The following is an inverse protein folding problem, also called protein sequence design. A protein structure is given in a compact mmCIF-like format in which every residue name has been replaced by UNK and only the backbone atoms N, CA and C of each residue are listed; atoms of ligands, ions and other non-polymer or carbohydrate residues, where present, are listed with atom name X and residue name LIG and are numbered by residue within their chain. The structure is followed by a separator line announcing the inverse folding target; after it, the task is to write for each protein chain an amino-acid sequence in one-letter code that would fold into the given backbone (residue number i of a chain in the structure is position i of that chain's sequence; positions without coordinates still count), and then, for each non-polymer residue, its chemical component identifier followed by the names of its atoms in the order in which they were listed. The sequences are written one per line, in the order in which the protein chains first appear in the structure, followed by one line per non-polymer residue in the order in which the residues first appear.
data_IF_636314935785
#
_entry.id   IF_636314935785
#
_cell.length_a   1.000
_cell.length_b   1.000
_cell.length_c   1.000
_cell.angle_alpha   90.00
_cell.angle_beta   90.00
_cell.angle_gamma   90.00
#
_symmetry.space_group_name_H-M   'P 1'
#
loop_
_entity.id
_entity.type
_entity.pdbx_description
1 polymer ?
#
# COMPACT_ATOMS: atom_id res chain seq x y z
N UNK A 1 16.66 -12.13 -5.82
CA UNK A 1 17.68 -11.57 -7.37
C UNK A 1 18.61 -11.07 -7.39
N UNK A 2 19.08 -11.44 -8.61
CA UNK A 2 20.88 -11.32 -8.46
C UNK A 2 21.28 -9.23 -8.81
N UNK A 3 20.80 -8.55 -8.66
CA UNK A 3 20.87 -7.17 -8.66
C UNK A 3 20.78 -6.77 -7.00
N UNK A 4 21.98 -6.69 -7.08
CA UNK A 4 22.18 -6.12 -5.65
C UNK A 4 22.31 -4.29 -4.95
N UNK A 5 21.90 -4.31 -3.98
CA UNK A 5 21.28 -3.17 -3.50
C UNK A 5 22.07 -1.81 -3.48
N UNK A 6 23.24 -1.56 -5.02
CA UNK A 6 23.99 -0.65 -5.36
C UNK A 6 23.38 0.41 -4.73
N UNK A 7 21.98 0.93 -5.21
CA UNK A 7 21.79 2.07 -5.35
C UNK A 7 21.77 2.80 -4.02
N UNK A 8 21.39 1.95 -2.83
CA UNK A 8 20.96 2.33 -1.51
C UNK A 8 22.45 2.10 -0.89
N UNK A 9 22.90 1.32 -0.97
CA UNK A 9 24.69 1.91 -0.74
C UNK A 9 25.35 2.35 -0.98
N UNK A 10 24.83 3.91 -2.21
CA UNK A 10 25.03 4.68 -2.28
C UNK A 10 25.19 6.00 -1.78
N UNK A 11 23.52 5.43 -0.98
CA UNK A 11 22.74 6.83 -0.39
C UNK A 11 23.53 6.69 1.25
N UNK A 12 24.23 5.53 1.14
CA UNK A 12 24.30 5.53 2.75
C UNK A 12 25.96 6.45 2.82
N UNK A 13 26.04 7.01 1.90
CA UNK A 13 27.22 7.62 2.00
C UNK A 13 27.09 8.91 2.26
N UNK A 14 25.46 9.76 1.66
CA UNK A 14 25.13 10.70 2.40
C UNK A 14 24.37 10.36 4.08
N UNK A 15 24.67 12.02 4.56
CA UNK A 15 23.82 11.99 5.80
C UNK A 15 22.22 11.67 5.60
N UNK A 16 21.78 11.66 7.04
CA UNK A 16 20.54 11.36 6.96
C UNK A 16 19.65 12.57 6.75
N UNK A 17 20.53 13.69 7.13
CA UNK A 17 19.71 15.26 6.59
C UNK A 17 19.72 15.00 5.38
N UNK A 18 20.57 14.57 4.67
CA UNK A 18 20.89 14.98 2.73
C UNK A 18 19.52 14.20 2.19
N UNK A 19 19.68 13.07 2.81
CA UNK A 19 18.16 12.21 2.00
C UNK A 19 16.75 12.02 2.43
N UNK A 20 16.91 12.73 3.73
CA UNK A 20 15.57 13.13 4.08
C UNK A 20 14.45 13.93 2.94
N UNK A 21 13.67 13.05 2.69
CA UNK A 21 12.89 13.60 1.88
C UNK A 21 12.41 15.49 2.25
N UNK A 22 11.92 16.16 1.47
CA UNK A 22 11.16 17.85 2.23
C UNK A 22 9.69 17.12 2.02
N UNK A 23 8.91 17.24 3.54
CA UNK A 23 7.48 16.65 3.27
C UNK A 23 6.77 18.06 3.79
N UNK A 24 7.72 19.12 3.81
CA UNK A 24 7.17 20.18 4.21
C UNK A 24 5.41 20.97 3.75
N UNK A 25 4.94 20.35 2.51
CA UNK A 25 4.01 20.65 1.60
C UNK A 25 2.97 19.43 1.72
N UNK A 26 3.43 18.31 2.84
CA UNK A 26 2.49 16.97 2.64
C UNK A 26 1.71 16.99 3.19
N UNK A 27 0.43 16.14 3.36
CA UNK A 27 -0.53 15.74 4.03
C UNK A 27 -0.93 14.66 3.25
N UNK A 28 -0.27 13.55 3.85
CA UNK A 28 -0.85 12.44 3.88
C UNK A 28 -0.29 11.47 4.96
N UNK A 29 -0.69 9.87 5.65
CA UNK A 29 -0.79 9.39 6.81
C UNK A 29 1.06 9.40 6.69
N UNK A 30 1.93 9.28 5.86
CA UNK A 30 3.50 8.48 5.58
C UNK A 30 4.03 9.83 6.27
N UNK A 31 3.53 11.09 5.46
CA UNK A 31 4.16 12.07 5.98
C UNK A 31 4.30 12.70 7.61
N UNK A 32 3.33 12.60 8.11
CA UNK A 32 2.84 12.76 9.42
C UNK A 32 3.70 12.43 10.52
N UNK A 33 3.98 11.07 9.99
CA UNK A 33 4.73 10.15 10.79
C UNK A 33 6.32 10.01 10.73
N UNK A 34 6.79 10.12 9.42
CA UNK A 34 8.39 9.84 9.13
C UNK A 34 8.37 11.22 9.65
N UNK A 35 9.84 11.01 10.90
CA UNK A 35 10.30 11.19 11.27
C UNK A 35 12.08 11.59 10.97
N UNK A 36 13.12 12.38 11.03
CA UNK A 36 14.38 12.11 10.50
C UNK A 36 15.02 10.93 11.23
N UNK A 37 14.65 10.81 12.76
CA UNK A 37 15.24 9.88 13.67
C UNK A 37 14.65 8.34 13.19
N UNK A 38 13.59 8.26 12.44
CA UNK A 38 12.39 7.15 12.41
C UNK A 38 13.57 6.49 10.96
N UNK A 39 12.95 7.87 9.69
CA UNK A 39 14.49 7.83 8.61
C UNK A 39 15.67 6.82 8.83
N UNK A 40 16.34 7.41 10.01
CA UNK A 40 18.04 7.28 10.09
C UNK A 40 17.85 5.90 10.62
N UNK A 41 17.05 5.35 11.01
CA UNK A 41 16.66 3.69 11.85
C UNK A 41 16.54 2.77 10.84
N UNK A 42 16.28 3.13 9.87
CA UNK A 42 15.37 2.48 8.74
C UNK A 42 16.00 2.62 7.64
N UNK A 43 16.34 3.38 6.77
CA UNK A 43 17.10 3.86 5.95
C UNK A 43 18.22 2.61 5.15
N UNK A 44 18.98 2.18 6.03
CA UNK A 44 20.13 1.28 6.00
C UNK A 44 19.20 -0.36 5.68
N UNK A 45 17.72 -0.74 5.81
CA UNK A 45 16.85 -1.48 5.88
C UNK A 45 16.85 -1.83 4.26
N UNK A 46 16.39 -3.30 4.56
CA UNK A 46 16.11 -3.88 3.34
C UNK A 46 14.92 -5.17 3.37
N UNK A 47 13.78 -5.75 2.78
CA UNK A 47 13.65 -6.62 2.85
C UNK A 47 13.89 -8.02 2.04
N UNK A 48 13.84 -9.33 1.95
CA UNK A 48 14.46 -10.61 1.28
C UNK A 48 14.78 -10.15 -0.05
N UNK A 49 13.73 -9.38 -1.17
CA UNK A 49 13.59 -8.59 -2.35
C UNK A 49 14.02 -7.89 -2.56
N UNK A 50 14.66 -7.32 -1.65
CA UNK A 50 15.49 -5.98 -2.02
C UNK A 50 14.83 -4.08 -1.88
N UNK A 51 13.47 -4.75 -1.46
CA UNK A 51 12.59 -3.59 -1.44
C UNK A 51 13.37 -2.26 0.05
N UNK A 52 13.39 -1.37 0.22
CA UNK A 52 13.87 -0.38 0.71
C UNK A 52 12.91 0.51 1.37
N UNK A 53 13.48 1.51 2.63
CA UNK A 53 12.49 2.66 2.64
C UNK A 53 11.81 3.45 1.87
N UNK A 54 12.72 3.70 0.87
CA UNK A 54 12.66 4.70 0.39
C UNK A 54 11.87 4.27 -1.02
N UNK A 55 11.74 2.97 -1.27
CA UNK A 55 10.75 2.39 -2.27
C UNK A 55 8.81 2.47 -1.40
N UNK A 56 9.43 1.91 -0.38
CA UNK A 56 8.00 2.03 0.45
C UNK A 56 7.36 3.57 0.40
N UNK A 57 8.25 4.78 0.87
CA UNK A 57 7.73 5.91 0.99
C UNK A 57 7.59 6.93 -0.44
N UNK A 58 8.17 6.23 -1.74
CA UNK A 58 8.43 6.98 -2.58
C UNK A 58 7.00 7.90 -3.25
N UNK A 59 5.56 7.08 -2.93
CA UNK A 59 4.54 7.72 -3.66
C UNK A 59 4.23 8.75 -2.71
N UNK A 60 4.42 8.69 -1.60
CA UNK A 60 4.08 9.76 -0.80
C UNK A 60 4.64 11.22 -0.73
N UNK A 61 6.33 10.80 -1.03
CA UNK A 61 7.03 11.81 -1.60
C UNK A 61 6.84 12.58 -3.03
N UNK A 62 6.39 11.58 -4.19
CA UNK A 62 5.92 12.47 -5.11
C UNK A 62 4.47 12.98 -5.27
N UNK A 63 3.95 12.78 -3.97
CA UNK A 63 1.98 12.84 -4.27
C UNK A 63 2.18 13.43 -3.12
N UNK A 64 2.17 14.92 -2.67
CA UNK A 64 1.58 15.83 -1.71
C UNK A 64 0.11 15.73 -0.88
N UNK A 65 -0.31 15.08 -1.70
CA UNK A 65 -1.78 15.19 -1.11
C UNK A 65 -2.69 15.51 -1.86
N UNK A 66 -3.94 15.84 -1.37
CA UNK A 66 -5.11 16.38 -1.88
C UNK A 66 -6.03 16.98 -0.66
N UNK A 67 -6.69 18.11 -1.21
CA UNK A 67 -6.70 19.29 -0.07
C UNK A 67 -8.11 18.30 0.98
N UNK A 68 -9.14 17.56 0.12
CA UNK A 68 -10.11 17.04 0.78
C UNK A 68 -10.05 15.38 1.34
N UNK A 69 -8.85 14.85 0.93
CA UNK A 69 -8.73 13.45 1.20
C UNK A 69 -7.15 13.06 1.52
N UNK A 70 -7.32 12.83 2.85
CA UNK A 70 -6.03 12.18 3.33
C UNK A 70 -5.30 10.61 2.77
N UNK A 71 -4.61 10.70 2.01
CA UNK A 71 -4.12 9.99 1.65
C UNK A 71 -2.75 9.26 2.06
N UNK A 72 -2.57 7.73 1.90
CA UNK A 72 -1.60 6.87 2.74
C UNK A 72 0.04 7.71 2.84
N UNK A 73 0.12 7.42 1.20
CA UNK A 73 1.54 7.75 1.13
C UNK A 73 2.75 6.93 1.40
N UNK A 74 2.49 5.71 1.54
CA UNK A 74 3.41 4.84 1.46
C UNK A 74 3.08 3.67 0.95
N UNK A 75 3.66 2.38 0.46
CA UNK A 75 2.97 1.25 -0.30
C UNK A 75 3.99 -0.11 0.58
N UNK A 76 3.66 -1.02 0.38
CA UNK A 76 4.61 -2.35 0.84
C UNK A 76 5.17 -2.92 -0.06
N UNK A 77 6.11 -3.60 -0.99
CA UNK A 77 6.80 -4.02 -1.75
C UNK A 77 6.16 -5.80 -2.34
N UNK A 78 6.54 -6.45 -0.84
CA UNK A 78 5.79 -7.43 -0.54
C UNK A 78 5.51 -7.77 0.98
N UNK A 79 5.31 -8.77 1.15
CA UNK A 79 4.74 -9.78 2.37
C UNK A 79 5.88 -8.65 4.01
N UNK A 80 7.17 -9.24 3.55
CA UNK A 80 7.99 -8.22 4.82
C UNK A 80 7.96 -7.01 5.48
N UNK A 81 7.97 -6.37 3.94
CA UNK A 81 7.52 -4.93 3.87
C UNK A 81 7.35 -4.82 5.31
N UNK A 82 5.95 -5.32 5.66
CA UNK A 82 5.33 -5.01 6.83
C UNK A 82 6.09 -5.53 8.39
N UNK A 83 7.43 -6.03 8.76
CA UNK A 83 8.02 -6.26 9.49
C UNK A 83 9.21 -5.72 9.47
N UNK A 84 9.85 -5.30 8.74
CA UNK A 84 10.89 -4.26 8.15
C UNK A 84 10.84 -3.41 8.67
N UNK A 85 9.33 -2.49 7.85
CA UNK A 85 9.49 -1.23 7.82
C UNK A 85 8.27 -0.74 8.92
N UNK A 86 8.14 -1.91 10.22
CA UNK A 86 6.92 -1.71 10.96
C UNK A 86 6.63 -0.52 11.94
N UNK A 87 8.00 -0.06 11.98
CA UNK A 87 7.74 1.39 12.93
C UNK A 87 7.30 2.02 12.34
N UNK A 88 7.21 2.35 10.50
CA UNK A 88 6.62 3.23 10.05
C UNK A 88 4.77 2.99 9.70
N UNK A 89 4.93 1.82 9.38
CA UNK A 89 3.41 1.04 8.77
C UNK A 89 2.66 0.93 10.32
N UNK A 90 3.11 0.65 11.32
CA UNK A 90 2.21 -0.01 12.88
C UNK A 90 1.38 1.78 12.67
N UNK A 91 2.30 3.08 13.06
CA UNK A 91 1.36 3.86 13.31
C UNK A 91 0.86 4.63 11.76
N UNK A 92 0.49 4.10 10.44
CA UNK A 92 0.38 4.61 9.49
C UNK A 92 -0.98 3.81 9.53
N UNK A 93 -1.02 2.32 9.85
CA UNK A 93 -2.41 1.75 9.63
C UNK A 93 -3.01 2.01 11.29
N UNK A 94 -2.68 2.16 12.41
CA UNK A 94 -3.56 3.04 13.18
C UNK A 94 -4.19 4.29 12.80
N UNK A 95 -3.62 5.06 12.06
CA UNK A 95 -3.81 6.60 12.18
C UNK A 95 -5.40 6.51 11.07
N UNK A 96 -4.89 5.57 9.70
CA UNK A 96 -5.93 5.42 8.88
C UNK A 96 -6.94 4.49 9.27
N UNK A 97 -6.75 3.19 9.93
CA UNK A 97 -8.13 2.58 10.66
C UNK A 97 -8.63 2.96 11.96
N UNK A 98 -8.41 4.68 12.44
CA UNK A 98 -9.32 4.53 13.53
C UNK A 98 -8.39 4.06 14.47
N UNK A 99 -7.35 3.82 14.68
CA UNK A 99 -6.51 3.22 16.52
C UNK A 99 -6.64 1.91 15.99
N UNK A 100 -6.61 1.31 15.36
CA UNK A 100 -6.16 0.06 15.05
C UNK A 100 -5.08 -0.50 15.38
N UNK A 101 -4.75 -1.31 16.40
CA UNK A 101 -3.31 -1.79 17.26
C UNK A 101 -2.47 -3.07 16.55
N UNK A 102 -1.05 -2.86 16.68
CA UNK A 102 -0.64 -4.27 16.03
C UNK A 102 -0.98 -5.22 17.03
N UNK A 103 -1.68 -5.35 18.04
CA UNK A 103 -2.13 -6.36 19.02
C UNK A 103 -3.63 -6.89 18.31
N UNK A 104 -4.13 -5.96 17.26
CA UNK A 104 -5.56 -6.43 17.25
C UNK A 104 -5.65 -7.18 16.13
N UNK A 105 -6.68 -8.98 15.92
CA UNK A 105 -7.00 -9.28 15.34
C UNK A 105 -7.91 -9.21 14.13
N UNK A 106 -7.50 -9.25 12.82
CA UNK A 106 -8.35 -8.98 11.79
C UNK A 106 -9.50 -10.08 11.67
N UNK A 107 -10.91 -9.03 11.46
CA UNK A 107 -11.48 -10.78 11.28
C UNK A 107 -12.41 -10.49 9.87
N UNK A 108 -12.05 -11.88 9.34
CA UNK A 108 -12.55 -11.64 8.01
C UNK A 108 -14.06 -12.53 8.06
N UNK A 109 -15.04 -12.17 7.68
CA UNK A 109 -16.55 -12.78 7.58
C UNK A 109 -16.48 -12.94 6.06
N UNK A 110 -17.09 -14.09 5.12
CA UNK A 110 -17.17 -14.06 3.89
C UNK A 110 -18.56 -14.74 3.78
N UNK A 111 -19.29 -14.62 4.80
CA UNK A 111 -20.58 -15.51 3.98
C UNK A 111 -21.56 -14.70 4.29
N UNK A 112 -22.24 -14.50 3.02
CA UNK A 112 -22.89 -13.48 2.52
C UNK A 112 -24.38 -13.46 3.25
N UNK A 113 -24.86 -14.69 3.78
CA UNK A 113 -25.66 -14.98 4.69
C UNK A 113 -26.16 -14.41 6.06
N UNK A 114 -24.37 -13.80 6.87
CA UNK A 114 -24.51 -12.63 7.83
C UNK A 114 -24.85 -11.12 7.64
N UNK A 115 -24.88 -10.87 6.15
CA UNK A 115 -25.40 -9.72 5.81
C UNK A 115 -26.77 -9.58 6.00
N UNK A 116 -26.83 -8.37 6.79
CA UNK A 116 -28.54 -7.75 7.38
C UNK A 116 -28.59 -7.03 6.20
N UNK A 117 -29.97 -7.21 5.33
CA UNK A 117 -30.47 -6.16 4.49
C UNK A 117 -31.51 -5.08 5.31
N UNK A 118 -31.14 -4.39 5.36
CA UNK A 118 -32.16 -3.05 5.57
C UNK A 118 -32.95 -2.20 4.66
N UNK A 119 -34.23 -2.29 4.50
CA UNK A 119 -34.68 -1.19 3.42
C UNK A 119 -34.88 -0.15 4.37
N UNK A 120 -34.44 1.03 3.24
CA UNK A 120 -33.30 2.44 3.79
C UNK A 120 -34.81 2.95 3.20
N UNK A 121 -35.57 3.54 5.02
CA UNK A 121 -36.75 4.47 5.22
C UNK A 121 -36.77 5.43 3.87
N UNK A 122 -37.29 5.76 2.72
CA UNK A 122 -37.49 6.99 2.22
C UNK A 122 -36.99 7.12 1.20
N UNK A 123 -36.17 5.81 0.82
CA UNK A 123 -35.81 5.59 -0.69
C UNK A 123 -36.99 5.92 -1.55
N UNK A 124 -37.41 6.82 -2.39
CA UNK A 124 -38.58 6.83 -4.07
C UNK A 124 -37.44 7.12 -4.91
N UNK A 125 -36.12 6.72 -5.20
CA UNK A 125 -34.68 6.76 -5.77
C UNK A 125 -34.76 5.62 -6.15
N UNK A 126 -34.08 5.07 -7.08
CA UNK A 126 -33.43 3.77 -7.70
C UNK A 126 -31.86 3.91 -7.53
N UNK A 127 -31.31 3.10 -6.87
CA UNK A 127 -29.48 2.79 -6.65
C UNK A 127 -29.71 1.99 -8.05
N UNK A 128 -29.32 2.71 -9.07
CA UNK A 128 -28.87 2.11 -9.91
C UNK A 128 -27.54 1.21 -10.43
N UNK A 129 -26.48 1.01 -9.37
CA UNK A 129 -25.54 -0.34 -9.18
C UNK A 129 -25.44 -0.28 -8.19
N UNK A 130 -24.60 -1.62 -7.55
CA UNK A 130 -24.28 -1.77 -5.98
C UNK A 130 -22.76 -2.77 -6.51
N UNK A 131 -21.56 -2.38 -6.28
CA UNK A 131 -20.69 -2.83 -6.78
C UNK A 131 -19.56 -3.21 -5.16
N UNK A 132 -19.46 -4.38 -5.22
CA UNK A 132 -18.47 -5.16 -4.17
C UNK A 132 -17.08 -5.59 -4.86
N UNK A 133 -16.22 -4.85 -4.75
CA UNK A 133 -14.86 -4.81 -5.94
C UNK A 133 -13.82 -6.06 -4.55
N UNK A 134 -14.17 -7.19 -5.03
CA UNK A 134 -13.34 -8.35 -4.06
C UNK A 134 -11.91 -8.20 -5.20
N UNK A 135 -10.74 -8.40 -4.33
CA UNK A 135 -9.50 -8.60 -4.69
C UNK A 135 -9.22 -9.44 -5.96
N UNK A 136 -8.35 -8.85 -6.64
CA UNK A 136 -7.61 -9.64 -7.94
C UNK A 136 -7.81 -11.10 -7.97
N UNK A 137 -8.75 -11.05 -9.02
CA UNK A 137 -8.16 -12.62 -9.93
C UNK A 137 -9.26 -12.21 -11.17
N UNK A 138 -10.49 -12.16 -10.75
CA UNK A 138 -11.76 -12.42 -11.97
C UNK A 138 -11.53 -11.13 -12.42
N UNK A 139 -11.34 -9.89 -12.73
CA UNK A 139 -11.87 -8.74 -13.22
C UNK A 139 -10.85 -8.73 -15.03
N UNK A 140 -9.68 -9.56 -14.80
CA UNK A 140 -8.85 -9.49 -15.68
C UNK A 140 -8.90 -9.90 -17.38
N UNK A 141 -10.70 -10.99 -17.27
CA UNK A 141 -11.18 -11.99 -18.54
C UNK A 141 -12.44 -10.65 -19.02
N UNK A 142 -13.14 -9.37 -18.42
CA UNK A 142 -13.71 -8.51 -19.06
C UNK A 142 -12.99 -6.86 -19.02
N UNK A 143 -11.76 -6.81 -18.67
CA UNK A 143 -10.95 -5.64 -19.24
C UNK A 143 -10.27 -5.67 -20.65
N UNK A 144 -10.95 -6.52 -21.45
CA UNK A 144 -10.48 -6.53 -23.14
C UNK A 144 -11.00 -6.04 -24.02
N UNK A 145 -12.64 -5.35 -23.56
CA UNK A 145 -13.23 -4.81 -24.10
C UNK A 145 -13.10 -3.40 -24.43
N UNK A 146 -12.57 -2.82 -22.93
CA UNK A 146 -12.80 -1.05 -23.47
C UNK A 146 -11.74 -0.47 -23.10
N UNK A 147 -10.11 -0.23 -23.51
CA UNK A 147 -9.53 0.44 -23.42
C UNK A 147 -8.09 0.26 -24.81
N UNK A 148 -8.64 0.60 -25.47
CA UNK A 148 -7.33 0.78 -26.73
C UNK A 148 -7.47 2.30 -26.62
N UNK A 149 -6.29 2.79 -27.16
CA UNK A 149 -6.49 4.52 -26.95
C UNK A 149 -5.79 5.09 -25.38
N UNK A 150 -4.55 4.82 -24.93
CA UNK A 150 -2.79 5.12 -25.81
C UNK A 150 -1.53 4.32 -25.12
N UNK A 151 -1.31 4.04 -26.50
CA UNK A 151 0.16 3.54 -26.20
C UNK A 151 1.05 4.67 -25.81
N UNK A 152 1.98 4.14 -25.06
CA UNK A 152 3.25 4.71 -24.66
C UNK A 152 3.72 3.58 -23.38
N UNK A 153 5.21 3.01 -23.15
CA UNK A 153 5.61 2.48 -24.31
C UNK A 153 6.43 1.47 -23.45
N UNK A 154 6.59 0.11 -23.60
CA UNK A 154 7.63 -0.44 -23.68
C UNK A 154 9.11 -0.61 -22.75
N UNK A 155 9.06 -1.10 -21.85
CA UNK A 155 9.54 -3.08 -21.46
C UNK A 155 9.08 -3.45 -20.51
N UNK A 156 8.48 -4.39 -19.47
CA UNK A 156 8.66 -5.28 -18.78
C UNK A 156 7.68 -6.52 -18.72
N UNK A 157 7.35 -7.26 -19.70
CA UNK A 157 6.76 -8.16 -19.73
C UNK A 157 7.31 -9.26 -20.12
N UNK A 158 7.73 -9.70 -19.49
CA UNK A 158 8.71 -11.55 -19.62
C UNK A 158 9.26 -11.48 -18.53
N UNK A 159 8.60 -12.75 -18.11
CA UNK A 159 8.64 -13.23 -16.64
C UNK A 159 8.10 -13.23 -15.17
N UNK A 160 6.86 -13.43 -15.06
CA UNK A 160 6.97 -14.94 -14.00
C UNK A 160 5.09 -15.06 -13.98
N UNK A 161 5.33 -15.73 -15.28
CA UNK A 161 4.49 -17.07 -14.27
C UNK A 161 5.23 -18.35 -13.36
N UNK A 162 5.16 -18.48 -12.43
CA UNK A 162 5.37 -19.71 -11.23
C UNK A 162 5.32 -18.88 -10.19
N UNK A 163 4.31 -19.04 -9.14
CA UNK A 163 4.01 -20.12 -8.31
C UNK A 163 2.87 -19.74 -7.36
N UNK A 164 1.98 -21.17 -6.96
CA UNK A 164 1.21 -20.96 -5.55
C UNK A 164 1.50 -21.47 -4.58
N UNK A 165 0.89 -21.11 -3.63
CA UNK A 165 1.16 -22.12 -2.42
C UNK A 165 1.86 -21.01 -1.21
N UNK A 166 1.14 -20.20 -0.47
CA UNK A 166 0.37 -20.97 1.14
C UNK A 166 0.00 -19.65 1.53
N UNK A 167 -0.97 -19.78 2.32
CA UNK A 167 -2.25 -19.03 3.16
C UNK A 167 -1.88 -19.07 4.18
N UNK A 168 -0.64 -18.50 5.39
CA UNK A 168 -0.95 -18.39 6.44
C UNK A 168 -0.11 -16.91 6.74
N UNK A 169 -0.65 -15.84 6.64
CA UNK A 169 0.02 -14.47 7.08
C UNK A 169 -0.63 -13.07 6.59
N UNK A 170 -2.25 -13.35 6.30
CA UNK A 170 -3.02 -11.94 5.44
C UNK A 170 -3.14 -11.30 6.79
N UNK A 171 -2.66 -10.74 7.82
CA UNK A 171 -3.33 -9.99 8.77
C UNK A 171 -3.17 -8.52 8.69
N UNK A 172 -1.53 -8.31 8.37
CA UNK A 172 -1.70 -6.90 8.16
C UNK A 172 -1.79 -6.29 6.43
N UNK A 173 -1.73 -7.68 5.31
CA UNK A 173 -1.83 -6.84 4.12
C UNK A 173 -3.16 -6.50 3.74
N UNK A 174 -4.09 -6.96 3.89
CA UNK A 174 -5.95 -6.07 3.83
C UNK A 174 -6.05 -4.70 4.17
N UNK A 175 -5.64 -4.69 5.30
CA UNK A 175 -5.79 -2.71 6.21
C UNK A 175 -5.22 -2.10 5.00
N UNK A 176 -4.33 -1.76 4.27
CA UNK A 176 -3.76 -0.89 2.74
C UNK A 176 -4.46 -1.47 1.21
N UNK A 177 -4.81 -2.32 0.75
CA UNK A 177 -4.92 -2.88 -0.30
C UNK A 177 -6.31 -2.21 -0.32
N UNK A 178 -7.33 -1.86 0.52
CA UNK A 178 -8.64 -1.52 0.52
C UNK A 178 -8.91 0.23 -0.04
N UNK A 179 -8.12 0.65 -0.61
CA UNK A 179 -8.36 1.97 -1.11
C UNK A 179 -9.05 2.11 -2.81
#
# INVERSE_FOLDING_TARGET
MPFGNTHNNFKLNYSVEEEFPDLSKHNNHMAKILTKELYGKMRDKQTPTGFTLDDVIQTGVDNPGHPFIMTVGCVAGDEESYEVFKDLFDPVISDRHGGYKPTDKHKTDLNFENLKVEELPGATGIILHTDSPASLADSQRRAKAQCYLLKAQISFLSLLELQEETMEHRDALTALICV
#
